data_IF_005658188867
#
_entry.id   IF_005658188867
#
_cell.length_a   1.000
_cell.length_b   1.000
_cell.length_c   1.000
_cell.angle_alpha   90.00
_cell.angle_beta   90.00
_cell.angle_gamma   90.00
#
_symmetry.space_group_name_H-M   'P 1'
#
loop_
_entity.id
_entity.type
_entity.pdbx_description
1 polymer ?
#
# COMPACT_ATOMS: atom_id res chain seq x y z
N UNK A 1 -8.22 25.17 13.07
CA UNK A 1 -8.27 24.28 13.87
C UNK A 1 -7.48 22.75 13.83
N UNK A 2 -6.89 22.42 14.40
CA UNK A 2 -5.80 21.08 14.38
C UNK A 2 -6.84 19.67 13.74
N UNK A 3 -6.95 19.01 12.45
CA UNK A 3 -8.12 18.20 12.97
C UNK A 3 -7.24 16.84 13.18
N UNK A 4 -7.97 16.37 14.24
CA UNK A 4 -7.69 15.32 15.41
C UNK A 4 -7.87 14.14 14.11
N UNK A 5 -6.59 13.57 13.77
CA UNK A 5 -7.19 12.45 12.90
C UNK A 5 -6.62 11.10 13.57
N UNK A 6 -7.78 10.23 14.28
CA UNK A 6 -7.30 9.01 15.16
C UNK A 6 -7.22 8.13 14.34
N UNK A 7 -7.42 7.76 12.72
CA UNK A 7 -7.58 6.39 11.52
C UNK A 7 -8.50 5.77 12.45
N UNK A 8 -10.25 6.64 12.55
CA UNK A 8 -10.91 5.50 12.93
C UNK A 8 -11.97 4.74 11.59
N UNK A 9 -11.34 5.60 10.68
CA UNK A 9 -11.66 5.49 9.07
C UNK A 9 -10.99 4.78 8.53
N UNK A 10 -9.83 4.73 9.02
CA UNK A 10 -8.91 3.76 8.21
C UNK A 10 -8.35 2.52 8.32
N UNK A 11 -8.19 1.70 7.65
CA UNK A 11 -7.52 0.31 7.50
C UNK A 11 -6.14 0.44 6.67
N UNK A 12 -5.25 0.04 7.34
CA UNK A 12 -3.56 -0.30 7.10
C UNK A 12 -4.08 -1.54 6.11
N UNK A 13 -3.65 -2.05 5.03
CA UNK A 13 -3.45 -2.98 4.39
C UNK A 13 -1.88 -3.98 4.32
N UNK A 14 -1.90 -4.97 4.74
CA UNK A 14 0.13 -5.46 5.31
C UNK A 14 -0.21 -6.76 4.58
N UNK A 15 0.19 -6.46 2.96
CA UNK A 15 0.54 -8.53 2.19
C UNK A 15 1.70 -8.97 3.04
N UNK A 16 1.69 -10.32 3.61
CA UNK A 16 2.66 -10.91 4.74
C UNK A 16 2.88 -11.64 3.27
N UNK A 17 4.53 -12.22 3.76
CA UNK A 17 5.71 -12.97 2.79
C UNK A 17 6.89 -13.58 4.02
N UNK A 18 6.41 -13.62 5.26
CA UNK A 18 7.97 -14.15 5.72
C UNK A 18 7.52 -12.85 6.44
N UNK A 19 8.89 -12.62 7.24
CA UNK A 19 9.36 -11.61 7.65
C UNK A 19 8.80 -10.69 8.97
N UNK A 20 8.13 -11.88 9.66
CA UNK A 20 7.21 -11.25 11.08
C UNK A 20 8.07 -10.99 12.07
N UNK A 21 9.25 -11.10 11.77
CA UNK A 21 9.96 -10.22 13.01
C UNK A 21 9.95 -8.96 13.24
N UNK A 22 9.35 -8.52 11.76
CA UNK A 22 9.26 -6.92 11.39
C UNK A 22 7.85 -6.45 12.08
N UNK A 23 7.26 -7.35 12.15
CA UNK A 23 5.60 -6.96 12.92
C UNK A 23 5.41 -5.86 13.69
N UNK A 24 6.34 -6.48 14.93
CA UNK A 24 5.75 -5.49 16.02
C UNK A 24 6.38 -4.22 15.86
N UNK A 25 7.09 -4.04 15.63
CA UNK A 25 7.99 -2.23 14.98
C UNK A 25 6.45 -1.71 13.63
N UNK A 26 6.13 -2.29 12.67
CA UNK A 26 5.06 -1.91 12.01
C UNK A 26 4.06 -1.40 13.17
N UNK A 27 3.54 -2.86 13.82
CA UNK A 27 2.03 -2.27 14.51
C UNK A 27 1.98 -1.38 15.90
N UNK A 28 3.65 -1.06 16.43
CA UNK A 28 4.12 -0.09 17.37
C UNK A 28 4.22 1.20 16.45
N UNK A 29 4.17 1.46 15.46
CA UNK A 29 4.54 2.88 14.82
C UNK A 29 3.36 3.43 14.11
N UNK A 30 2.57 2.19 13.36
CA UNK A 30 1.36 2.67 13.14
C UNK A 30 0.10 2.85 13.67
N UNK A 31 -0.26 2.33 15.28
CA UNK A 31 -0.69 2.52 16.60
C UNK A 31 -0.51 3.51 16.91
N UNK A 32 1.13 3.88 17.67
CA UNK A 32 1.23 5.61 17.75
C UNK A 32 1.12 6.82 16.87
N UNK A 33 0.77 6.37 15.66
CA UNK A 33 0.77 7.31 14.64
C UNK A 33 -1.14 7.50 14.36
N UNK A 34 -1.82 6.17 14.37
CA UNK A 34 -3.16 6.61 14.03
C UNK A 34 -3.74 5.51 15.12
N UNK A 35 -3.95 5.56 15.73
CA UNK A 35 -4.49 5.06 17.36
C UNK A 35 -5.81 3.76 17.09
N UNK A 36 -6.88 4.40 16.39
CA UNK A 36 -7.91 3.56 16.33
C UNK A 36 -7.25 2.59 14.75
N UNK A 37 -6.83 3.49 13.70
CA UNK A 37 -6.79 2.26 12.84
C UNK A 37 -6.97 1.30 12.68
N UNK A 38 -7.35 -0.13 11.94
CA UNK A 38 -7.27 -1.42 11.75
C UNK A 38 -5.99 -1.86 10.75
N UNK A 39 -5.47 -2.74 11.34
CA UNK A 39 -4.02 -3.35 10.62
C UNK A 39 -4.83 -4.46 10.25
N UNK A 40 -4.98 -5.05 8.66
CA UNK A 40 -5.18 -5.78 7.94
C UNK A 40 -3.85 -6.66 7.54
N UNK A 41 -3.61 -8.22 8.57
CA UNK A 41 -2.68 -8.97 7.84
C UNK A 41 -3.01 -9.83 6.88
N UNK A 42 -2.35 -9.97 5.72
CA UNK A 42 -2.94 -10.43 4.74
C UNK A 42 -2.00 -11.96 4.11
N UNK A 43 -2.30 -13.31 4.25
CA UNK A 43 -1.53 -14.60 4.16
C UNK A 43 -2.05 -14.96 3.37
N UNK A 44 -1.11 -15.62 2.30
CA UNK A 44 -1.85 -16.53 1.21
C UNK A 44 -2.22 -18.31 1.85
N UNK A 45 -3.53 -18.47 1.42
CA UNK A 45 -3.64 -19.82 2.07
C UNK A 45 -2.96 -21.11 2.11
N UNK A 46 -1.58 -21.14 0.62
CA UNK A 46 -0.75 -21.83 0.50
C UNK A 46 0.69 -21.58 1.86
N UNK A 47 0.45 -20.54 1.92
CA UNK A 47 1.75 -20.04 2.87
C UNK A 47 1.34 -21.01 4.34
N UNK A 48 2.02 -22.31 4.59
CA UNK A 48 1.25 -22.71 6.09
C UNK A 48 2.39 -22.03 7.23
N UNK A 49 3.91 -21.41 6.36
CA UNK A 49 4.68 -20.71 7.58
C UNK A 49 3.81 -19.36 7.81
N UNK A 50 3.29 -18.45 7.01
CA UNK A 50 2.19 -17.28 7.91
C UNK A 50 1.30 -17.97 8.47
N UNK A 51 0.61 -18.42 7.99
CA UNK A 51 -0.69 -19.30 8.98
C UNK A 51 -0.62 -19.55 10.00
N UNK A 52 0.66 -20.52 10.42
CA UNK A 52 1.04 -20.69 12.13
C UNK A 52 1.84 -19.22 12.82
N UNK A 53 1.73 -17.75 12.12
CA UNK A 53 2.18 -16.62 12.49
C UNK A 53 0.59 -16.19 13.05
N UNK A 54 -0.12 -16.55 12.72
CA UNK A 54 -1.98 -15.94 12.77
C UNK A 54 -2.78 -16.70 13.67
N UNK A 55 -1.93 -17.04 14.65
CA UNK A 55 -2.26 -17.71 16.09
C UNK A 55 -3.50 -16.31 17.07
N UNK A 56 -4.47 -16.30 17.03
CA UNK A 56 -5.40 -15.45 17.85
C UNK A 56 -4.13 -15.15 19.12
N UNK A 57 -4.05 -16.00 19.67
CA UNK A 57 -3.17 -15.63 21.51
C UNK A 57 -1.72 -14.67 20.84
N UNK A 58 -1.00 -14.98 19.55
CA UNK A 58 0.27 -14.01 19.45
C UNK A 58 -0.50 -12.59 18.89
N UNK A 59 -1.62 -12.74 18.78
CA UNK A 59 -2.37 -11.29 17.73
C UNK A 59 -3.66 -10.86 18.87
N UNK A 60 -3.56 -10.53 19.80
CA UNK A 60 -4.52 -10.42 20.75
C UNK A 60 -4.21 -8.84 20.68
N UNK A 61 -4.49 -7.94 19.49
CA UNK A 61 -5.06 -6.57 20.00
C UNK A 61 -6.53 -6.85 18.48
N UNK A 62 -7.21 -6.54 19.37
CA UNK A 62 -8.57 -5.99 18.91
C UNK A 62 -8.27 -4.88 17.91
N UNK A 63 -7.93 -4.36 17.17
CA UNK A 63 -7.08 -3.49 15.68
C UNK A 63 -6.59 -4.53 14.95
N UNK A 64 -6.33 -5.67 15.05
CA UNK A 64 -5.18 -6.42 13.92
C UNK A 64 -6.13 -7.56 13.44
N UNK A 65 -6.09 -7.73 12.21
CA UNK A 65 -7.30 -8.44 11.71
C UNK A 65 -6.36 -9.71 10.60
N UNK A 66 -6.59 -10.80 10.96
CA UNK A 66 -5.92 -11.97 10.20
C UNK A 66 -6.56 -12.01 9.41
N UNK A 67 -6.40 -12.60 7.98
CA UNK A 67 -7.00 -12.61 6.69
C UNK A 67 -6.25 -13.80 5.92
N UNK A 68 -6.58 -14.84 5.59
CA UNK A 68 -6.63 -15.49 4.74
C UNK A 68 -6.97 -15.31 3.03
N UNK A 69 -6.21 -15.38 2.07
CA UNK A 69 -6.01 -14.78 0.64
C UNK A 69 -5.92 -15.99 -0.03
N UNK A 70 -7.31 -16.16 -0.94
CA UNK A 70 -6.82 -17.25 -2.35
C UNK A 70 -5.75 -16.59 -3.15
N UNK A 71 -4.53 -16.66 -2.46
CA UNK A 71 -3.43 -16.19 -3.73
C UNK A 71 -2.21 -17.49 -3.42
N UNK A 72 -1.56 -17.62 -4.38
CA UNK A 72 -0.10 -17.99 -3.72
C UNK A 72 1.17 -17.36 -3.56
N UNK A 73 1.70 -17.54 -2.53
CA UNK A 73 2.97 -17.21 -1.61
C UNK A 73 3.86 -16.86 -2.57
N UNK A 74 4.42 -15.63 -2.83
CA UNK A 74 5.45 -14.81 -3.56
C UNK A 74 5.08 -15.15 -5.03
N UNK A 75 3.83 -15.69 -5.79
CA UNK A 75 3.82 -15.86 -7.16
C UNK A 75 3.77 -14.40 -7.61
N UNK A 76 3.19 -14.37 -9.20
CA UNK A 76 2.44 -13.58 -9.69
C UNK A 76 1.15 -12.79 -9.42
N UNK A 77 0.86 -11.77 -8.92
CA UNK A 77 0.15 -11.06 -8.56
C UNK A 77 -0.36 -11.20 -7.33
N UNK A 78 0.04 -12.07 -6.54
CA UNK A 78 0.07 -12.57 -4.75
C UNK A 78 0.12 -11.34 -3.44
N UNK A 79 0.66 -9.97 -4.50
CA UNK A 79 0.98 -8.85 -3.80
C UNK A 79 -0.65 -7.75 -3.42
N UNK A 80 -1.49 -8.55 -5.19
CA UNK A 80 -2.37 -6.94 -5.84
C UNK A 80 -3.63 -7.77 -5.47
N UNK A 81 -3.63 -9.33 -5.67
CA UNK A 81 -4.62 -10.01 -4.78
C UNK A 81 -4.81 -10.03 -3.36
N UNK A 82 -3.90 -9.99 -2.66
CA UNK A 82 -3.96 -9.53 -0.99
C UNK A 82 -4.53 -8.27 -0.62
N UNK A 83 -4.06 -7.33 -1.18
CA UNK A 83 -4.46 -5.65 -1.29
C UNK A 83 -6.04 -5.63 -1.85
N UNK A 84 -6.48 -6.52 -3.09
CA UNK A 84 -8.05 -6.30 -3.61
C UNK A 84 -8.74 -7.17 -2.81
N UNK A 85 -8.16 -8.41 -1.90
CA UNK A 85 -8.90 -9.16 -0.93
C UNK A 85 -9.53 -8.11 0.47
N UNK A 86 -7.68 -7.48 1.03
CA UNK A 86 -8.22 -6.31 2.59
C UNK A 86 -9.54 -5.18 2.15
N UNK A 87 -9.38 -4.98 0.81
CA UNK A 87 -9.90 -3.65 0.22
C UNK A 87 -11.46 -3.89 0.04
N UNK A 88 -12.00 -5.50 -0.43
CA UNK A 88 -13.09 -6.02 -0.57
C UNK A 88 -13.57 -6.51 0.81
N UNK A 89 -13.04 -6.91 1.66
CA UNK A 89 -13.52 -7.23 2.85
C UNK A 89 -13.27 -6.38 4.15
N UNK A 90 -12.65 -5.33 4.36
CA UNK A 90 -12.61 -4.28 4.94
C UNK A 90 -13.81 -2.81 4.79
N UNK A 91 -14.21 -2.30 6.03
CA UNK A 91 -15.62 -1.52 5.83
C UNK A 91 -15.34 0.04 6.03
N UNK A 92 -13.95 0.04 6.25
CA UNK A 92 -13.16 1.85 6.77
C UNK A 92 -13.16 2.42 5.50
N UNK A 93 -13.58 3.28 5.55
CA UNK A 93 -13.54 4.80 4.38
C UNK A 93 -12.43 5.15 3.28
N UNK A 94 -11.24 4.78 4.17
CA UNK A 94 -10.10 5.16 3.55
C UNK A 94 -9.22 3.56 3.67
N UNK A 95 -8.65 3.21 2.93
CA UNK A 95 -7.40 2.30 2.40
C UNK A 95 -5.71 2.50 2.38
N UNK A 96 -5.28 1.73 2.94
CA UNK A 96 -3.79 2.23 3.28
C UNK A 96 -3.07 1.32 2.47
N UNK A 97 -2.48 1.07 1.18
CA UNK A 97 -1.77 -0.12 0.80
C UNK A 97 -0.45 -0.14 1.39
N UNK A 98 -0.21 -0.99 2.26
CA UNK A 98 0.83 -1.09 3.10
C UNK A 98 1.67 -2.30 2.94
N UNK A 99 2.96 -2.13 3.58
CA UNK A 99 4.04 -3.45 3.53
C UNK A 99 4.80 -3.48 4.60
N UNK A 100 5.19 -5.21 4.94
CA UNK A 100 5.54 -5.42 5.97
C UNK A 100 6.45 -4.26 6.62
N UNK A 101 7.69 -3.39 6.09
CA UNK A 101 8.76 -2.98 5.87
C UNK A 101 8.55 -1.75 6.22
N UNK A 102 7.44 -1.15 6.53
CA UNK A 102 6.70 0.52 6.98
C UNK A 102 7.08 0.97 8.28
N UNK A 103 7.27 1.66 8.49
CA UNK A 103 7.46 2.68 9.80
C UNK A 103 6.90 4.10 9.95
N UNK A 104 5.94 4.18 10.43
CA UNK A 104 4.70 5.58 10.08
C UNK A 104 5.27 6.80 11.38
N UNK A 105 5.40 7.61 10.82
CA UNK A 105 5.70 8.95 11.13
C UNK A 105 4.56 9.42 11.86
N UNK A 106 4.62 10.64 13.00
CA UNK A 106 3.17 10.63 14.20
C UNK A 106 2.41 11.35 13.30
N UNK A 107 2.38 12.00 12.65
CA UNK A 107 1.52 13.19 11.57
C UNK A 107 1.15 12.55 10.51
N UNK A 108 1.33 11.47 10.09
CA UNK A 108 1.55 11.44 8.73
C UNK A 108 -0.12 10.97 7.97
N UNK A 109 -0.79 10.45 8.73
CA UNK A 109 -2.29 10.60 8.18
C UNK A 109 -3.12 11.60 8.34
N UNK A 110 -2.73 12.74 9.58
CA UNK A 110 -3.48 13.69 9.67
C UNK A 110 -2.98 14.86 8.44
N UNK A 111 -1.34 14.62 7.85
CA UNK A 111 -0.74 15.32 6.50
C UNK A 111 -1.51 14.99 5.38
N UNK A 112 -2.40 13.75 5.13
CA UNK A 112 -2.48 13.30 4.28
C UNK A 112 -4.30 13.42 4.05
N UNK A 113 -4.56 13.71 4.95
CA UNK A 113 -5.78 14.30 5.38
C UNK A 113 -6.55 15.42 5.05
N UNK A 114 -5.29 16.31 4.96
CA UNK A 114 -5.30 17.79 5.02
C UNK A 114 -5.26 17.95 3.23
N UNK A 115 -4.60 16.99 2.85
CA UNK A 115 -4.08 17.17 1.03
C UNK A 115 -5.66 16.61 0.74
N UNK A 116 -6.08 15.60 1.15
CA UNK A 116 -7.32 15.32 0.30
C UNK A 116 -8.71 16.31 0.81
N UNK A 117 -8.51 17.08 1.85
CA UNK A 117 -9.71 18.01 2.13
C UNK A 117 -9.51 19.03 1.50
N UNK A 118 -8.21 19.60 1.49
CA UNK A 118 -7.70 20.63 0.48
C UNK A 118 -8.13 20.60 -1.24
N UNK A 119 -8.27 19.06 -1.82
CA UNK A 119 -7.80 18.98 -3.20
C UNK A 119 -9.28 18.10 -3.64
N UNK A 120 -9.87 17.71 -2.54
CA UNK A 120 -10.74 16.47 -3.10
C UNK A 120 -10.74 15.07 -3.45
N UNK A 121 -9.02 14.86 -3.51
CA UNK A 121 -8.51 13.97 -4.07
C UNK A 121 -9.05 12.76 -3.47
N UNK A 122 -9.47 11.24 -4.51
CA UNK A 122 -9.66 10.29 -3.61
C UNK A 122 -8.61 9.20 -3.68
N UNK A 123 -7.52 9.57 -4.40
CA UNK A 123 -6.00 8.62 -3.65
C UNK A 123 -5.13 9.62 -3.55
N UNK A 124 -4.33 9.48 -2.49
CA UNK A 124 -3.84 10.61 -1.82
C UNK A 124 -2.13 9.87 -1.36
N UNK A 125 -1.26 10.09 -2.38
CA UNK A 125 0.15 9.57 -2.37
C UNK A 125 1.05 10.18 -0.89
N UNK A 126 1.74 9.44 -0.39
CA UNK A 126 2.40 9.56 0.66
C UNK A 126 4.11 9.72 0.35
N UNK A 127 4.62 9.96 1.33
CA UNK A 127 6.40 10.26 1.02
C UNK A 127 7.11 9.01 1.68
N UNK A 128 7.55 8.12 0.87
CA UNK A 128 8.05 7.10 1.24
C UNK A 128 9.53 7.46 2.16
N UNK A 129 10.05 8.76 2.40
CA UNK A 129 11.51 9.17 3.05
C UNK A 129 12.79 8.07 2.49
N UNK A 130 12.44 7.35 1.23
CA UNK A 130 13.70 6.65 0.30
C UNK A 130 13.32 6.96 -1.03
N UNK A 131 12.51 7.14 -1.91
CA UNK A 131 12.64 7.52 -3.49
C UNK A 131 12.08 8.56 -3.41
N UNK A 132 13.50 9.51 -4.13
CA UNK A 132 13.48 11.24 -4.38
C UNK A 132 11.88 11.43 -4.78
N UNK A 133 11.44 10.34 -5.77
CA UNK A 133 9.78 10.90 -7.01
C UNK A 133 8.44 11.11 -6.09
N UNK A 134 9.08 10.13 -4.63
CA UNK A 134 7.99 10.36 -3.38
C UNK A 134 7.96 11.31 -2.58
N UNK A 135 8.84 12.37 -2.57
CA UNK A 135 9.66 13.19 -1.73
C UNK A 135 8.86 14.63 -2.70
N UNK A 136 7.99 14.44 -3.73
CA UNK A 136 7.64 15.47 -4.42
C UNK A 136 8.08 16.66 -5.09
N UNK A 137 9.79 16.51 -4.90
CA UNK A 137 10.85 17.39 -5.69
C UNK A 137 11.15 16.93 -6.93
N UNK A 138 10.72 15.98 -7.69
CA UNK A 138 10.99 15.42 -8.94
C UNK A 138 10.46 15.98 -10.07
N UNK A 139 10.23 17.00 -10.30
CA UNK A 139 10.45 17.50 -11.64
C UNK A 139 8.48 17.14 -11.90
N UNK A 140 7.75 17.50 -10.93
CA UNK A 140 6.31 17.65 -11.34
C UNK A 140 5.33 15.72 -11.53
N UNK A 141 6.05 15.19 -11.19
CA UNK A 141 5.81 13.34 -11.38
C UNK A 141 6.45 12.92 -9.78
N UNK A 142 5.17 13.61 -8.79
CA UNK A 142 5.07 13.23 -7.76
C UNK A 142 4.63 11.92 -7.41
N UNK A 143 5.46 10.34 -6.98
CA UNK A 143 4.85 8.97 -7.15
C UNK A 143 4.53 8.70 -5.81
N UNK A 144 4.06 7.43 -5.81
CA UNK A 144 3.83 6.91 -3.96
C UNK A 144 3.56 5.93 -4.50
N UNK A 145 4.52 5.08 -3.55
CA UNK A 145 4.70 3.64 -3.14
C UNK A 145 3.45 3.03 -2.46
N UNK A 146 3.14 3.99 -1.81
CA UNK A 146 2.06 3.26 -1.12
C UNK A 146 1.35 4.31 -0.81
N UNK A 147 -0.33 4.54 -1.22
CA UNK A 147 -1.38 5.54 -1.19
C UNK A 147 -2.35 5.31 -0.39
N UNK A 148 -3.00 6.19 0.14
CA UNK A 148 -4.60 6.12 0.77
C UNK A 148 -5.40 6.49 -0.66
N UNK A 149 -6.85 5.31 -0.29
CA UNK A 149 -7.50 5.15 -1.38
C UNK A 149 -8.47 5.20 -1.19
N UNK A 150 -9.84 6.18 -1.57
CA UNK A 150 -11.11 6.05 -0.69
C UNK A 150 -11.54 5.05 -1.20
N UNK A 151 -12.68 4.60 -0.50
CA UNK A 151 -13.53 3.40 -0.51
C UNK A 151 -14.73 3.92 -1.74
N UNK A 152 -14.69 4.65 -2.10
CA UNK A 152 -15.54 4.92 -3.06
C UNK A 152 -15.05 4.88 -4.58
N UNK A 153 -13.82 5.71 -4.32
CA UNK A 153 -12.68 5.45 -5.73
C UNK A 153 -12.71 3.97 -6.24
N UNK A 154 -12.18 2.95 -5.02
CA UNK A 154 -12.49 1.44 -5.57
C UNK A 154 -13.70 1.06 -5.68
N UNK A 155 -14.56 1.18 -5.30
CA UNK A 155 -16.26 0.52 -5.50
C UNK A 155 -15.91 1.12 -6.62
N UNK A 156 -16.19 2.62 -7.33
CA UNK A 156 -16.70 3.56 -8.67
C UNK A 156 -16.03 3.41 -9.40
N UNK A 157 -14.73 3.65 -9.69
CA UNK A 157 -13.51 3.46 -10.68
C UNK A 157 -12.41 2.47 -10.70
N UNK A 158 -12.15 1.76 -9.24
CA UNK A 158 -10.95 0.59 -9.27
C UNK A 158 -9.59 0.74 -10.44
N UNK A 159 -9.28 -0.29 -10.78
CA UNK A 159 -8.15 -0.20 -11.75
C UNK A 159 -8.33 0.48 -12.86
N UNK A 160 -7.43 0.47 -13.88
CA UNK A 160 -7.71 1.33 -15.24
C UNK A 160 -8.86 0.62 -15.88
N UNK A 161 -9.01 -0.61 -15.35
CA UNK A 161 -9.99 -1.51 -16.43
C UNK A 161 -11.04 -2.41 -15.76
N UNK A 162 -11.10 -2.58 -14.29
CA UNK A 162 -11.38 -3.44 -13.29
C UNK A 162 -12.05 -2.54 -12.13
N UNK A 163 -13.28 -2.37 -11.98
CA UNK A 163 -14.02 -2.08 -10.87
C UNK A 163 -13.41 -2.60 -9.61
N UNK A 164 -13.78 -2.30 -7.96
CA UNK A 164 -13.40 -2.83 -6.83
C UNK A 164 -12.74 -3.41 -6.74
N UNK A 165 -11.07 -2.49 -7.14
CA UNK A 165 -10.20 -3.38 -7.16
C UNK A 165 -9.13 -2.48 -6.95
N UNK A 166 -8.01 -1.95 -6.18
CA UNK A 166 -7.04 -1.29 -6.37
C UNK A 166 -5.68 -1.47 -7.11
N UNK A 167 -5.50 -2.88 -7.05
CA UNK A 167 -4.37 -2.82 -8.35
C UNK A 167 -4.45 -4.51 -9.24
N UNK A 168 -4.22 -4.22 -10.00
CA UNK A 168 -4.40 -4.93 -11.27
C UNK A 168 -3.33 -6.14 -10.88
N UNK A 169 -3.86 -7.45 -11.26
CA UNK A 169 -3.24 -8.77 -10.68
C UNK A 169 -2.24 -9.57 -11.55
N UNK A 170 -2.27 -8.89 -12.66
CA UNK A 170 -1.15 -9.48 -13.82
C UNK A 170 0.10 -8.53 -13.61
N UNK A 171 0.26 -7.99 -12.33
CA UNK A 171 1.77 -7.49 -12.43
C UNK A 171 2.03 -8.74 -11.29
N UNK A 172 3.46 -8.78 -11.75
CA UNK A 172 4.17 -9.59 -10.93
C UNK A 172 4.59 -9.27 -9.40
N UNK A 173 4.87 -7.97 -9.70
CA UNK A 173 5.12 -6.93 -7.85
C UNK A 173 5.21 -5.74 -8.17
N UNK A 174 6.25 -5.45 -8.71
CA UNK A 174 6.19 -3.72 -9.42
C UNK A 174 5.38 -3.34 -10.13
N UNK A 175 5.67 -2.43 -10.45
CA UNK A 175 4.65 -1.70 -11.16
C UNK A 175 3.51 -1.49 -10.78
N UNK A 176 2.83 -1.82 -9.78
CA UNK A 176 1.64 -2.31 -9.35
C UNK A 176 1.22 -0.45 -8.91
N UNK A 177 2.19 0.15 -8.41
CA UNK A 177 1.46 1.68 -7.58
C UNK A 177 1.82 2.73 -8.56
N UNK A 178 2.97 2.40 -9.73
CA UNK A 178 2.74 2.83 -10.67
C UNK A 178 1.74 3.34 -11.37
N UNK A 179 1.09 1.97 -12.06
CA UNK A 179 -0.37 1.86 -12.98
C UNK A 179 -1.29 2.55 -11.60
N UNK A 180 -1.25 2.57 -10.85
CA UNK A 180 -2.49 2.97 -9.99
C UNK A 180 -2.15 4.64 -9.29
N UNK A 181 -0.86 4.94 -9.26
CA UNK A 181 -0.67 6.96 -9.14
C UNK A 181 -1.13 7.41 -10.70
N UNK A 182 -0.70 6.77 -12.08
CA UNK A 182 -0.97 7.08 -13.31
C UNK A 182 -2.04 7.40 -13.07
N UNK A 183 -3.18 6.06 -13.38
CA UNK A 183 -4.64 6.13 -13.25
C UNK A 183 -5.48 6.91 -12.50
N UNK A 184 -4.95 7.02 -11.42
CA UNK A 184 -5.31 8.20 -10.60
C UNK A 184 -5.39 9.99 -10.66
N UNK A 185 -4.04 9.87 -11.31
CA UNK A 185 -3.71 11.40 -11.80
C UNK A 185 -4.55 11.13 -13.34
N UNK A 186 -4.21 10.02 -13.99
CA UNK A 186 -5.35 10.51 -15.83
C UNK A 186 -6.93 10.92 -15.23
N UNK A 187 -7.45 10.57 -14.13
CA UNK A 187 -8.75 10.64 -14.35
C UNK A 187 -8.89 11.75 -12.67
N UNK A 188 -7.68 12.88 -12.50
CA UNK A 188 -8.05 13.95 -12.05
C UNK A 188 -8.07 13.78 -10.58
N UNK A 189 -7.97 12.68 -10.19
CA UNK A 189 -8.37 12.48 -8.86
C UNK A 189 -6.97 11.71 -7.68
N UNK A 190 -5.72 12.10 -8.01
CA UNK A 190 -4.97 12.08 -7.42
C UNK A 190 -4.35 13.59 -6.82
N UNK A 191 -3.72 13.48 -5.28
CA UNK A 191 -3.25 14.10 -4.80
C UNK A 191 -1.59 13.56 -4.47
N UNK A 192 -0.60 14.49 -3.83
CA UNK A 192 0.54 13.93 -3.74
C UNK A 192 0.69 14.91 -1.78
N UNK A 193 0.74 14.11 -1.10
CA UNK A 193 0.60 14.57 0.01
C UNK A 193 2.27 14.11 0.86
N UNK A 194 3.34 15.34 0.09
CA UNK A 194 5.01 15.56 0.45
C UNK A 194 5.02 15.09 2.02
N UNK A 195 4.19 15.67 2.77
CA UNK A 195 4.69 16.05 4.21
C UNK A 195 3.99 14.90 5.01
N UNK A 196 3.19 13.84 4.79
CA UNK A 196 2.79 12.40 4.75
C UNK A 196 3.90 11.65 4.62
N UNK A 197 4.31 11.16 6.08
CA UNK A 197 6.15 10.52 5.53
C UNK A 197 5.82 8.85 6.50
N UNK A 198 5.83 7.93 5.63
CA UNK A 198 5.63 6.89 6.00
C UNK A 198 7.15 6.15 5.51
N UNK A 199 7.97 5.64 6.47
CA UNK A 199 8.93 5.66 5.90
C UNK A 199 9.19 4.16 5.43
N UNK A 200 9.72 4.05 3.96
CA UNK A 200 10.15 2.01 3.74
C UNK A 200 11.45 1.71 3.55
N UNK A 201 11.71 0.99 4.62
CA UNK A 201 12.68 0.41 5.35
C UNK A 201 13.79 -0.67 4.04
N UNK A 202 13.53 -0.09 2.91
CA UNK A 202 13.96 -0.96 1.77
C UNK A 202 15.57 -0.96 1.78
N UNK A 203 16.17 -1.92 1.37
CA UNK A 203 17.68 -2.36 1.00
C UNK A 203 18.07 -1.25 -0.30
N UNK A 204 17.20 -0.86 -1.51
CA UNK A 204 17.58 0.31 -2.08
C UNK A 204 18.02 1.43 -1.40
N UNK A 205 17.67 1.88 -0.16
CA UNK A 205 17.69 2.76 0.47
C UNK A 205 18.87 3.37 1.59
N UNK A 206 19.63 1.62 1.66
CA UNK A 206 20.28 1.88 2.15
C UNK A 206 20.04 1.36 4.12
N UNK A 207 18.66 1.28 4.19
CA UNK A 207 17.99 1.39 5.57
C UNK A 207 17.79 -0.34 5.74
N UNK A 208 18.14 -1.60 5.14
CA UNK A 208 18.14 -2.60 5.20
C UNK A 208 19.07 -3.78 4.83
N UNK A 209 19.03 -4.75 5.20
CA UNK A 209 20.36 -5.83 4.80
C UNK A 209 18.97 -6.28 3.29
N UNK A 210 19.50 -7.18 2.53
CA UNK A 210 18.77 -7.56 1.33
C UNK A 210 18.72 -8.61 1.41
N UNK A 211 17.71 -9.03 2.04
CA UNK A 211 17.03 -10.76 1.84
C UNK A 211 16.68 -11.46 0.92
N UNK A 212 16.02 -12.68 1.29
CA UNK A 212 15.72 -13.99 -0.44
C UNK A 212 14.80 -13.01 -1.21
N UNK A 213 13.60 -12.87 -0.26
CA UNK A 213 12.40 -11.76 -0.83
C UNK A 213 12.78 -10.91 -1.99
N UNK A 214 13.52 -9.90 -1.22
CA UNK A 214 14.17 -8.64 -2.15
C UNK A 214 15.20 -8.98 -3.47
N UNK A 215 15.40 -10.02 -2.99
CA UNK A 215 16.53 -10.75 -4.23
C UNK A 215 15.36 -11.48 -5.26
N UNK A 216 14.50 -11.95 -4.85
CA UNK A 216 13.75 -12.63 -6.08
C UNK A 216 12.86 -11.57 -6.57
N UNK A 217 12.40 -10.28 -5.71
CA UNK A 217 11.87 -9.13 -6.66
C UNK A 217 12.67 -8.47 -7.92
N UNK A 218 13.86 -8.56 -7.32
CA UNK A 218 14.70 -7.91 -8.25
C UNK A 218 14.91 -8.84 -9.49
N UNK A 219 14.72 -9.99 -9.72
CA UNK A 219 14.95 -10.78 -10.66
C UNK A 219 14.01 -10.62 -11.80
N UNK A 220 12.61 -10.25 -11.46
CA UNK A 220 11.16 -9.79 -11.74
C UNK A 220 10.75 -9.00 -12.35
N UNK A 221 11.68 -7.97 -12.10
CA UNK A 221 11.31 -6.24 -12.84
C UNK A 221 11.57 -5.76 -13.60
N UNK A 222 11.61 -7.16 -14.51
CA UNK A 222 11.42 -6.73 -16.50
C UNK A 222 10.31 -7.40 -16.63
N UNK A 223 9.46 -8.53 -16.19
CA UNK A 223 8.45 -9.08 -16.28
C UNK A 223 7.23 -8.13 -15.87
N UNK A 224 7.57 -6.86 -14.73
CA UNK A 224 6.63 -6.37 -14.25
C UNK A 224 6.69 -4.68 -15.03
N UNK A 225 7.74 -4.05 -15.56
CA UNK A 225 7.99 -3.18 -16.82
C UNK A 225 6.94 -3.73 -18.37
N UNK A 226 7.37 -5.18 -18.54
CA UNK A 226 6.54 -5.70 -19.72
C UNK A 226 5.27 -5.44 -19.71
N UNK A 227 4.67 -5.79 -18.44
CA UNK A 227 3.20 -5.87 -18.34
C UNK A 227 2.87 -3.98 -17.72
N UNK A 228 3.54 -3.39 -17.28
CA UNK A 228 3.70 -1.55 -17.45
C UNK A 228 3.10 -0.87 -18.81
N UNK A 229 4.12 -1.28 -19.94
CA UNK A 229 4.60 -0.77 -20.67
C UNK A 229 3.01 -1.55 -22.13
N UNK A 230 2.98 -2.83 -21.31
CA UNK A 230 1.53 -3.10 -22.69
C UNK A 230 0.28 -2.78 -22.16
N UNK A 231 -0.10 -1.96 -20.82
CA UNK A 231 -1.12 -1.34 -20.04
C UNK A 231 -1.23 -0.02 -19.95
N UNK A 232 0.24 0.77 -20.40
CA UNK A 232 -0.31 2.20 -20.67
C UNK A 232 -1.12 2.84 -21.39
N UNK A 233 -1.50 2.36 -22.28
CA UNK A 233 -2.63 2.75 -23.03
C UNK A 233 -4.28 3.26 -22.41
N UNK A 234 -4.01 2.69 -21.38
CA UNK A 234 -5.08 2.28 -20.28
C UNK A 234 -5.71 3.81 -19.95
N UNK A 235 -4.42 4.81 -19.21
CA UNK A 235 -4.31 5.88 -18.09
C UNK A 235 -3.58 6.73 -19.86
N UNK A 236 -3.64 7.20 -20.70
CA UNK A 236 -3.55 8.05 -21.78
C UNK A 236 -2.15 8.35 -22.17
N UNK A 237 -1.32 6.80 -21.85
CA UNK A 237 -0.19 7.74 -22.55
C UNK A 237 0.81 8.06 -21.50
N UNK A 238 1.96 8.12 -21.69
CA UNK A 238 3.11 8.94 -21.04
C UNK A 238 2.52 10.77 -21.47
N UNK A 239 2.01 11.55 -20.16
CA UNK A 239 1.83 12.19 -19.93
C UNK A 239 2.79 13.03 -19.13
#
# INVERSE_FOLDING_TARGET
MAVNVTGADLVILVPMLGRWDRLPRLLHSAFAATPEAQVWLLVSEDDASGRAHLDPARINDGRVVASLVDSRAGTSGDYARKINHGAAHSDRDWIFTGAIDLCFCSDWYAQAARVQHATGALVVGTNNLCNPRTAGTYRGSAHSTHSLFARSYVNERGTADVLGRIYHEGYVHEFVDDEAVRTARYRGVYAHAEHSRVEHLHPACGKEATDPVYRQQGRRIGLGRAEFDRRKHLWGGDG
#
